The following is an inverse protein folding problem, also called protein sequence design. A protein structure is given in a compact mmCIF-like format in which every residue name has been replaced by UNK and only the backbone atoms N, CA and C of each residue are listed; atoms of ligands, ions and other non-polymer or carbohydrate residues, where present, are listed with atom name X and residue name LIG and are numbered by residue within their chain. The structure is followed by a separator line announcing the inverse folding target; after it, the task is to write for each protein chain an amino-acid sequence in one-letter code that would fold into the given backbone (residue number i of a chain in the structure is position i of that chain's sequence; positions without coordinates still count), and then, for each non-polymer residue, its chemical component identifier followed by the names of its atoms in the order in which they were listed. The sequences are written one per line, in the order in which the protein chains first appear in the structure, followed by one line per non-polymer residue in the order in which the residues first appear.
data_IF_815220221035
#
_entry.id   IF_815220221035
#
_cell.length_a   1.000
_cell.length_b   1.000
_cell.length_c   1.000
_cell.angle_alpha   90.00
_cell.angle_beta   90.00
_cell.angle_gamma   90.00
#
_symmetry.space_group_name_H-M   'P 1'
#
loop_
_entity.id
_entity.type
_entity.pdbx_description
1 polymer ?
#
# COMPACT_ATOMS: atom_id res chain seq x y z
N UNK A 1 -23.77 30.21 -18.97
CA UNK A 1 -22.56 30.54 -18.62
C UNK A 1 -21.72 29.42 -19.61
N UNK A 2 -20.85 29.36 -20.05
CA UNK A 2 -20.78 28.34 -21.32
C UNK A 2 -19.36 27.64 -20.57
N UNK A 3 -19.03 26.39 -20.86
CA UNK A 3 -17.59 25.74 -20.51
C UNK A 3 -16.35 25.95 -20.94
N UNK A 4 -15.28 26.52 -20.32
CA UNK A 4 -14.42 26.52 -20.60
C UNK A 4 -13.50 25.77 -21.56
N UNK A 5 -14.02 24.19 -21.68
CA UNK A 5 -13.40 24.02 -22.42
C UNK A 5 -14.34 23.45 -23.77
N UNK A 6 -15.25 23.93 -23.53
CA UNK A 6 -16.50 23.14 -24.64
C UNK A 6 -17.53 25.10 -25.01
N UNK A 7 -17.45 25.57 -25.80
CA UNK A 7 -17.81 26.25 -26.13
C UNK A 7 -19.38 26.25 -26.29
N UNK A 8 -20.08 25.19 -27.05
CA UNK A 8 -20.95 24.71 -27.59
C UNK A 8 -21.85 24.58 -26.53
N UNK A 9 -21.53 24.12 -24.97
CA UNK A 9 -22.09 23.60 -24.12
C UNK A 9 -22.04 24.79 -22.76
N UNK A 10 -23.35 25.17 -22.37
CA UNK A 10 -23.98 26.09 -21.35
C UNK A 10 -23.83 25.28 -19.96
N UNK A 11 -23.50 25.75 -19.19
CA UNK A 11 -23.49 25.35 -17.69
C UNK A 11 -23.76 26.09 -16.47
N UNK A 12 -23.93 25.42 -15.14
CA UNK A 12 -24.28 25.85 -14.52
C UNK A 12 -23.39 25.05 -13.14
N UNK A 13 -22.66 24.35 -13.57
CA UNK A 13 -21.58 23.39 -12.92
C UNK A 13 -20.25 24.16 -12.70
N UNK A 14 -19.82 24.42 -11.67
CA UNK A 14 -18.47 25.19 -10.88
C UNK A 14 -17.44 23.97 -10.65
N UNK A 15 -15.88 23.98 -10.82
CA UNK A 15 -15.10 23.67 -10.29
C UNK A 15 -15.00 23.88 -8.62
N UNK A 16 -15.11 23.17 -7.82
CA UNK A 16 -15.22 23.37 -6.10
C UNK A 16 -13.38 23.91 -5.95
N UNK A 17 -12.80 23.74 -6.63
CA UNK A 17 -11.34 24.31 -6.44
C UNK A 17 -10.81 25.77 -7.20
N UNK A 18 -10.91 25.70 -8.73
CA UNK A 18 -10.59 27.15 -9.16
C UNK A 18 -11.86 27.94 -9.89
N UNK A 19 -12.90 27.21 -9.46
CA UNK A 19 -14.55 27.79 -10.00
C UNK A 19 -14.27 28.13 -11.10
N UNK A 20 -14.00 27.81 -12.14
CA UNK A 20 -14.09 27.64 -13.48
C UNK A 20 -15.51 27.12 -13.84
N UNK A 21 -16.29 27.30 -15.01
CA UNK A 21 -17.42 26.67 -15.52
C UNK A 21 -16.95 25.50 -15.97
N UNK A 22 -17.63 24.23 -16.01
CA UNK A 22 -17.49 22.97 -16.25
C UNK A 22 -18.66 22.37 -16.86
N UNK A 23 -18.79 21.60 -17.87
CA UNK A 23 -19.78 20.72 -18.34
C UNK A 23 -19.84 19.20 -17.84
N UNK A 24 -21.08 18.78 -17.97
CA UNK A 24 -21.12 17.24 -17.36
C UNK A 24 -20.23 16.12 -18.08
N UNK A 25 -19.49 16.91 -19.75
CA UNK A 25 -18.89 16.10 -19.76
C UNK A 25 -17.27 15.93 -19.57
N UNK A 26 -16.88 17.41 -18.93
CA UNK A 26 -15.42 18.08 -18.45
C UNK A 26 -15.43 17.51 -16.89
N UNK A 27 -16.66 17.47 -16.15
CA UNK A 27 -16.73 17.19 -14.66
C UNK A 27 -16.15 15.93 -14.53
N UNK A 28 -14.66 15.53 -13.66
CA UNK A 28 -14.31 14.46 -13.59
C UNK A 28 -15.14 14.18 -11.87
N UNK A 29 -15.91 13.25 -11.42
CA UNK A 29 -16.09 13.09 -9.81
C UNK A 29 -14.89 12.64 -9.09
N UNK A 30 -14.63 13.27 -8.56
CA UNK A 30 -13.61 12.79 -7.02
C UNK A 30 -14.71 13.07 -5.50
N UNK A 31 -13.64 12.41 -4.88
CA UNK A 31 -14.27 12.26 -3.44
C UNK A 31 -14.90 13.80 -2.55
N UNK A 32 -14.43 14.49 -2.96
CA UNK A 32 -14.56 15.70 -2.99
C UNK A 32 -15.81 16.60 -3.75
N UNK A 33 -16.74 15.95 -4.50
CA UNK A 33 -17.18 16.62 -5.81
C UNK A 33 -16.89 16.62 -7.12
N UNK A 34 -17.71 17.08 -7.72
CA UNK A 34 -16.98 17.44 -9.19
C UNK A 34 -15.74 18.46 -9.61
N UNK A 35 -14.75 18.02 -10.45
CA UNK A 35 -13.67 19.10 -10.34
C UNK A 35 -13.24 19.02 -12.03
N UNK A 36 -12.49 19.76 -12.42
CA UNK A 36 -12.41 20.23 -13.80
C UNK A 36 -10.85 18.95 -13.94
N UNK A 37 -10.55 19.14 -15.25
CA UNK A 37 -9.57 17.83 -15.62
C UNK A 37 -8.61 18.30 -15.32
N UNK A 38 -7.97 19.71 -14.92
CA UNK A 38 -7.00 20.25 -14.68
C UNK A 38 -6.82 19.99 -13.03
N UNK A 39 -7.71 20.09 -12.59
CA UNK A 39 -7.53 19.95 -11.14
C UNK A 39 -8.12 18.60 -10.30
N UNK A 40 -8.14 17.99 -11.31
CA UNK A 40 -8.89 16.40 -10.77
C UNK A 40 -7.94 15.67 -10.18
N UNK A 41 -6.54 15.70 -10.44
CA UNK A 41 -5.30 15.66 -10.03
C UNK A 41 -5.37 14.04 -9.98
N UNK A 42 -5.67 13.57 -10.39
CA UNK A 42 -5.99 11.80 -10.36
C UNK A 42 -4.18 11.20 -10.47
N UNK A 43 -3.75 11.41 -9.05
CA UNK A 43 -2.46 10.62 -8.64
C UNK A 43 -3.16 9.84 -8.48
N UNK A 44 -2.43 8.48 -8.91
CA UNK A 44 -2.50 6.75 -8.28
C UNK A 44 -2.10 7.25 -6.73
N UNK A 45 -3.19 6.93 -6.13
CA UNK A 45 -3.05 6.87 -4.40
C UNK A 45 -1.35 6.44 -4.32
N UNK A 46 -0.44 6.56 -3.62
CA UNK A 46 0.82 6.36 -3.68
C UNK A 46 1.26 5.17 -2.62
N UNK A 47 0.36 4.59 -2.71
CA UNK A 47 0.11 2.91 -1.55
C UNK A 47 0.84 2.02 -2.53
N UNK A 48 0.80 2.48 -4.01
CA UNK A 48 1.51 1.46 -4.53
C UNK A 48 3.09 1.62 -5.54
N UNK A 49 3.05 2.98 -4.69
CA UNK A 49 4.43 3.70 -5.85
C UNK A 49 5.84 2.46 -4.71
N UNK A 50 6.12 1.02 -5.01
CA UNK A 50 7.18 0.52 -4.61
C UNK A 50 8.25 0.95 -5.40
N UNK A 51 9.20 1.67 -4.84
CA UNK A 51 10.19 1.89 -5.93
C UNK A 51 11.38 0.79 -5.90
N UNK A 52 12.17 0.68 -7.31
CA UNK A 52 12.85 -0.66 -7.35
C UNK A 52 13.76 -0.91 -6.16
N UNK A 53 14.30 0.01 -5.40
CA UNK A 53 14.99 0.15 -4.16
C UNK A 53 14.32 -0.47 -3.19
N UNK A 54 12.72 0.20 -2.91
CA UNK A 54 12.47 -0.94 -1.64
C UNK A 54 11.91 -2.31 -2.21
N UNK A 55 11.76 -2.73 -2.63
CA UNK A 55 11.29 -4.24 -3.61
C UNK A 55 12.64 -5.33 -3.23
N UNK A 56 13.58 -4.59 -3.91
CA UNK A 56 15.15 -5.13 -3.40
C UNK A 56 15.26 -5.61 -2.08
N UNK A 57 15.45 -4.19 -1.19
CA UNK A 57 15.74 -4.64 -0.08
C UNK A 57 14.53 -5.29 1.11
N UNK A 58 13.20 -5.42 0.54
CA UNK A 58 12.27 -6.34 0.65
C UNK A 58 12.19 -8.00 0.76
N UNK A 59 13.00 -7.96 -0.57
CA UNK A 59 13.08 -9.56 -0.84
C UNK A 59 14.60 -9.65 -0.01
N UNK A 60 15.25 -8.67 -0.16
CA UNK A 60 17.03 -9.19 0.14
C UNK A 60 16.75 -9.22 2.24
N UNK A 61 15.66 -8.73 2.86
CA UNK A 61 15.85 -9.09 4.16
C UNK A 61 14.55 -10.26 4.39
N UNK A 62 13.63 -10.69 3.94
CA UNK A 62 13.18 -11.83 4.13
C UNK A 62 13.75 -13.00 3.52
N UNK A 63 14.78 -12.83 2.58
CA UNK A 63 15.47 -14.35 2.38
C UNK A 63 16.19 -14.36 3.52
N UNK A 64 16.89 -13.56 4.07
CA UNK A 64 17.96 -13.41 5.27
C UNK A 64 17.30 -14.05 6.62
N UNK A 65 16.08 -12.62 6.69
CA UNK A 65 15.04 -13.32 8.26
C UNK A 65 14.49 -15.01 8.32
N UNK A 66 14.64 -15.24 6.60
CA UNK A 66 13.56 -16.50 6.39
C UNK A 66 15.05 -18.13 6.78
N UNK A 67 15.72 -17.52 6.09
CA UNK A 67 17.44 -18.44 6.63
C UNK A 67 17.25 -18.59 7.91
N UNK A 68 17.38 -17.84 8.90
CA UNK A 68 17.82 -17.76 10.50
C UNK A 68 17.15 -18.17 11.24
N UNK A 69 15.85 -18.26 10.77
CA UNK A 69 14.93 -18.59 11.15
C UNK A 69 14.46 -19.96 10.82
N UNK A 70 14.70 -20.38 9.64
CA UNK A 70 14.64 -21.66 9.64
C UNK A 70 15.78 -22.83 9.64
N UNK A 71 17.00 -22.13 9.92
CA UNK A 71 18.33 -22.57 10.59
C UNK A 71 17.90 -23.00 12.20
N UNK A 72 17.09 -21.75 12.26
CA UNK A 72 17.14 -22.33 14.33
C UNK A 72 16.03 -22.92 14.93
N UNK A 73 14.98 -22.77 13.69
CA UNK A 73 13.76 -24.33 14.00
C UNK A 73 14.54 -25.59 13.78
N UNK A 74 15.28 -25.83 13.03
CA UNK A 74 15.52 -26.99 11.96
C UNK A 74 17.17 -27.66 13.12
N UNK A 75 17.90 -26.69 13.89
CA UNK A 75 18.51 -27.39 15.03
C UNK A 75 18.16 -27.28 16.08
N UNK A 76 16.90 -26.34 16.56
CA UNK A 76 16.11 -27.08 17.75
C UNK A 76 15.19 -27.67 18.20
N UNK A 77 14.38 -27.88 16.74
CA UNK A 77 13.20 -28.84 16.88
C UNK A 77 13.46 -30.33 17.40
N UNK A 78 14.56 -30.68 16.65
CA UNK A 78 14.87 -32.30 17.00
C UNK A 78 15.24 -32.42 18.49
N UNK A 79 15.64 -31.60 19.25
CA UNK A 79 16.19 -31.35 20.90
C UNK A 79 14.59 -31.84 21.86
N UNK A 80 13.27 -31.27 21.34
CA UNK A 80 12.20 -31.01 22.08
C UNK A 80 11.55 -32.07 22.21
N UNK A 81 11.16 -32.72 23.36
CA UNK A 81 10.20 -33.59 23.93
C UNK A 81 9.29 -34.03 23.19
N UNK A 82 8.28 -35.22 22.51
CA UNK A 82 7.11 -34.82 21.94
C UNK A 82 6.05 -34.02 22.85
N UNK A 83 5.63 -34.04 24.22
CA UNK A 83 4.80 -33.22 25.10
C UNK A 83 5.00 -32.27 24.78
N UNK A 84 6.41 -31.48 24.84
CA UNK A 84 6.16 -30.05 24.63
C UNK A 84 6.08 -29.01 23.31
N UNK A 85 6.06 -29.95 21.88
CA UNK A 85 5.80 -30.07 20.49
C UNK A 85 4.78 -28.69 20.43
N UNK A 86 3.50 -29.48 21.45
CA UNK A 86 2.20 -28.85 21.49
C UNK A 86 1.75 -27.90 21.62
N UNK A 87 2.62 -26.77 22.62
CA UNK A 87 2.95 -25.60 23.18
C UNK A 87 3.70 -25.15 21.94
N UNK A 88 4.94 -25.52 22.29
CA UNK A 88 6.42 -25.07 21.56
C UNK A 88 5.96 -24.49 19.69
N UNK A 89 5.38 -25.61 19.17
CA UNK A 89 4.99 -25.12 17.61
C UNK A 89 4.09 -24.11 17.50
N UNK A 90 2.93 -24.29 17.76
CA UNK A 90 2.17 -23.09 18.11
C UNK A 90 2.51 -21.31 17.76
N UNK A 91 3.65 -21.44 19.35
CA UNK A 91 4.11 -20.11 19.43
C UNK A 91 5.16 -19.67 18.38
N UNK A 92 6.20 -20.15 17.95
CA UNK A 92 6.97 -20.98 17.09
C UNK A 92 6.66 -20.31 15.47
N UNK A 93 5.25 -20.96 15.41
CA UNK A 93 4.75 -20.18 14.07
C UNK A 93 3.96 -18.47 14.42
N UNK A 94 3.21 -18.79 15.07
CA UNK A 94 2.85 -16.96 15.77
C UNK A 94 3.67 -15.98 15.55
N UNK A 95 5.10 -16.22 16.36
CA UNK A 95 6.56 -15.17 16.64
C UNK A 95 6.98 -15.24 15.36
N UNK A 96 7.30 -16.24 14.31
CA UNK A 96 8.02 -16.26 12.96
C UNK A 96 6.81 -15.06 12.23
N UNK A 97 5.78 -15.63 11.87
CA UNK A 97 4.66 -14.79 11.11
C UNK A 97 5.24 -13.22 11.67
N UNK A 98 4.85 -12.82 12.95
CA UNK A 98 5.64 -11.86 13.50
C UNK A 98 6.81 -10.89 13.35
N UNK A 99 7.63 -11.42 12.90
CA UNK A 99 9.22 -11.42 12.44
C UNK A 99 9.53 -11.08 11.52
N UNK A 100 8.52 -11.91 10.42
CA UNK A 100 8.60 -11.96 9.41
C UNK A 100 8.14 -10.39 8.66
N UNK A 101 6.43 -9.75 9.58
CA UNK A 101 6.05 -9.25 8.92
C UNK A 101 6.25 -7.27 9.59
N UNK A 102 7.35 -7.56 11.03
CA UNK A 102 7.79 -6.58 11.63
C UNK A 102 8.90 -5.90 10.38
N UNK A 103 9.59 -7.15 10.48
CA UNK A 103 10.67 -6.87 9.51
C UNK A 103 10.61 -6.48 8.31
N UNK A 104 9.89 -6.71 7.70
CA UNK A 104 9.30 -6.00 6.29
C UNK A 104 8.69 -4.72 5.99
N UNK A 105 8.04 -4.76 7.28
CA UNK A 105 7.27 -3.57 7.47
C UNK A 105 8.35 -2.19 8.31
N UNK A 106 9.01 -2.45 8.66
CA UNK A 106 10.50 -1.47 9.05
C UNK A 106 11.49 -0.88 7.91
N UNK A 107 11.74 -1.93 6.75
CA UNK A 107 12.60 -1.78 5.62
C UNK A 107 11.62 -1.21 5.12
N UNK A 108 10.31 -1.74 4.64
CA UNK A 108 9.78 -0.88 2.98
C UNK A 108 9.40 0.54 3.62
N UNK A 109 9.94 1.47 4.54
CA UNK A 109 9.69 2.41 5.39
C UNK A 109 8.25 2.92 5.26
N UNK A 110 7.60 2.98 6.78
CA UNK A 110 6.39 2.95 6.85
C UNK A 110 5.54 4.38 6.21
N UNK A 111 5.18 4.42 4.97
CA UNK A 111 4.78 5.80 4.35
C UNK A 111 3.11 5.61 5.43
N UNK A 112 3.26 6.54 6.55
CA UNK A 112 1.79 6.70 7.33
C UNK A 112 0.97 7.13 6.25
#
# INVERSE_FOLDING_TARGET
MQCTFHQDSETLLRCSKCEVPICDRCAVQTPVGARCPKCANVQRIPTYSLSTQQLTQAIGVSVVVGLVLGLFFGLFENLIPFRMTWIYVPASFVSSGYVIGASISRVTNHKR
#
